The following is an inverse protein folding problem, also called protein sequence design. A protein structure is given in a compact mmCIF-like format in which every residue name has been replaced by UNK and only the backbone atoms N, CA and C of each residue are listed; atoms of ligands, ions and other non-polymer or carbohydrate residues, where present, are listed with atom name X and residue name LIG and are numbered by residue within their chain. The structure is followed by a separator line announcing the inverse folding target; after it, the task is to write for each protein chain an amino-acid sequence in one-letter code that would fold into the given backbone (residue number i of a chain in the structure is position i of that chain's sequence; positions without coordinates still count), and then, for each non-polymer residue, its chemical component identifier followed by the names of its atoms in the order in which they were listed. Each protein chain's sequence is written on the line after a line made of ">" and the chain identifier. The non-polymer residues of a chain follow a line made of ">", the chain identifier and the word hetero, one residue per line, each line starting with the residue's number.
data_IF_325596685343
#
_entry.id   IF_325596685343
#
_cell.length_a   1.000
_cell.length_b   1.000
_cell.length_c   1.000
_cell.angle_alpha   90.00
_cell.angle_beta   90.00
_cell.angle_gamma   90.00
#
_symmetry.space_group_name_H-M   'P 1'
#
loop_
_entity.id
_entity.type
_entity.pdbx_description
1 polymer ?
#
# COMPACT_ATOMS: atom_id res chain seq x y z
N UNK A 1 -6.88 6.34 33.85
CA UNK A 1 -6.21 5.04 33.69
C UNK A 1 -5.50 5.03 32.31
N UNK A 2 -4.37 4.71 32.42
CA UNK A 2 -3.16 4.77 31.45
C UNK A 2 -3.80 3.23 30.76
N UNK A 3 -3.75 3.96 29.27
CA UNK A 3 -4.50 2.76 27.97
C UNK A 3 -3.07 2.03 27.65
N UNK A 4 -2.94 0.23 28.03
CA UNK A 4 -1.69 0.14 27.84
C UNK A 4 -2.05 -0.79 25.98
N UNK A 5 -2.37 0.10 25.53
CA UNK A 5 -2.33 -0.29 24.10
C UNK A 5 -1.39 -0.68 23.17
N UNK A 6 -1.18 -1.87 23.25
CA UNK A 6 0.08 -2.51 22.54
C UNK A 6 -0.13 -2.01 20.82
N UNK A 7 0.60 -1.48 20.60
CA UNK A 7 0.72 -1.00 18.98
C UNK A 7 1.38 -2.15 18.11
N UNK A 8 1.52 -2.02 16.96
CA UNK A 8 1.82 -3.05 15.68
C UNK A 8 1.85 -2.35 14.45
N UNK A 9 2.61 -2.72 13.93
CA UNK A 9 2.85 -2.18 12.02
C UNK A 9 2.73 -3.59 11.56
N UNK A 10 1.49 -3.49 10.90
CA UNK A 10 1.02 -4.63 9.62
C UNK A 10 1.61 -3.96 8.83
N UNK A 11 2.53 -4.67 8.01
CA UNK A 11 3.11 -3.90 6.45
C UNK A 11 2.90 -5.43 5.54
N UNK A 12 2.64 -5.12 4.31
CA UNK A 12 2.40 -5.63 3.03
C UNK A 12 2.95 -5.66 1.81
N UNK A 13 3.49 -6.34 0.97
CA UNK A 13 4.30 -5.91 -0.52
C UNK A 13 3.48 -6.82 -1.09
N UNK A 14 3.24 -6.88 -2.87
CA UNK A 14 2.88 -7.54 -3.60
C UNK A 14 4.37 -7.29 -4.79
N UNK A 15 5.19 -8.10 -4.81
CA UNK A 15 5.66 -8.19 -6.10
C UNK A 15 6.32 -9.55 -6.69
N UNK A 16 6.32 -9.24 -8.21
CA UNK A 16 6.23 -10.11 -9.06
C UNK A 16 6.02 -11.43 -8.67
N UNK A 17 5.01 -11.85 -8.54
CA UNK A 17 4.23 -13.01 -8.05
C UNK A 17 4.62 -13.95 -6.19
N UNK A 18 5.17 -12.44 -5.94
CA UNK A 18 5.14 -12.71 -4.12
C UNK A 18 4.24 -11.66 -3.57
N UNK A 19 3.72 -12.40 -2.57
CA UNK A 19 3.04 -11.76 -1.36
C UNK A 19 2.80 -11.63 -0.05
N UNK A 20 4.15 -10.85 0.32
CA UNK A 20 4.71 -10.50 2.28
C UNK A 20 3.87 -10.05 2.93
N UNK A 21 3.61 -10.37 3.68
CA UNK A 21 2.98 -9.74 5.11
C UNK A 21 3.75 -9.98 6.41
N UNK A 22 4.71 -8.82 7.04
CA UNK A 22 5.04 -8.59 8.40
C UNK A 22 4.19 -7.66 9.18
N UNK A 23 4.25 -8.37 10.09
CA UNK A 23 3.94 -7.16 11.74
C UNK A 23 5.10 -7.34 12.27
N UNK A 24 5.73 -5.85 13.30
CA UNK A 24 6.46 -5.26 14.03
C UNK A 24 6.14 -5.12 14.80
N UNK A 25 6.33 -4.95 16.45
CA UNK A 25 5.89 -4.56 17.32
C UNK A 25 6.46 -3.00 17.53
N UNK A 26 5.69 -2.59 18.09
CA UNK A 26 5.99 -0.72 18.17
C UNK A 26 6.18 -0.34 19.62
N UNK A 27 6.89 -0.11 20.55
CA UNK A 27 6.97 0.20 22.24
C UNK A 27 5.93 2.11 21.88
N UNK A 28 5.00 1.56 22.60
CA UNK A 28 4.57 2.75 23.05
C UNK A 28 4.73 3.84 24.07
N UNK A 29 5.58 4.98 23.57
CA UNK A 29 5.86 5.82 24.29
C UNK A 29 5.45 6.86 25.15
N UNK A 30 5.02 7.76 24.59
CA UNK A 30 3.54 8.90 24.96
C UNK A 30 2.14 8.86 24.77
N UNK A 31 1.58 8.50 24.99
CA UNK A 31 0.31 8.87 24.71
C UNK A 31 -0.66 10.19 25.45
N UNK A 32 -0.51 11.06 24.34
CA UNK A 32 -1.71 12.54 24.59
C UNK A 32 -3.06 12.15 23.82
N UNK A 33 -3.84 13.35 23.93
CA UNK A 33 -5.24 13.40 23.48
C UNK A 33 -5.11 13.17 21.89
N UNK A 34 -4.24 13.48 21.21
CA UNK A 34 -4.40 13.57 19.62
C UNK A 34 -4.07 12.53 19.02
N UNK A 35 -2.46 11.97 20.03
CA UNK A 35 -1.35 11.05 19.02
C UNK A 35 -1.05 10.15 20.21
N UNK A 36 -0.02 9.42 19.36
CA UNK A 36 0.63 8.47 20.50
C UNK A 36 2.23 8.96 19.88
N UNK A 37 2.86 8.70 21.07
CA UNK A 37 4.63 8.34 20.42
C UNK A 37 5.03 6.78 20.25
N UNK A 38 5.33 6.69 19.29
CA UNK A 38 5.79 5.06 19.23
C UNK A 38 7.10 4.88 18.65
N UNK A 39 8.02 3.87 18.85
CA UNK A 39 9.22 3.87 18.29
C UNK A 39 9.47 2.08 18.72
N UNK A 40 10.27 1.90 16.89
CA UNK A 40 10.34 -0.06 16.89
C UNK A 40 11.60 0.24 17.71
N UNK A 41 12.13 -1.41 17.52
CA UNK A 41 13.28 -2.01 18.45
C UNK A 41 13.91 -1.11 18.27
N UNK A 42 14.45 -0.50 17.03
CA UNK A 42 16.10 -0.12 16.56
C UNK A 42 16.13 1.03 15.43
N UNK A 43 14.67 1.30 15.90
CA UNK A 43 13.98 2.55 14.55
C UNK A 43 13.87 4.07 15.23
N UNK A 44 13.30 4.48 14.75
CA UNK A 44 13.19 6.15 15.34
C UNK A 44 12.00 6.68 15.77
N UNK A 45 11.75 7.47 16.67
CA UNK A 45 10.55 7.96 17.32
C UNK A 45 9.70 7.93 15.69
N UNK A 46 8.17 7.51 15.89
CA UNK A 46 6.89 8.25 14.88
C UNK A 46 5.57 8.65 15.97
N UNK A 47 5.27 9.62 15.15
CA UNK A 47 3.83 9.82 15.65
C UNK A 47 2.71 9.19 15.12
N UNK A 48 1.99 8.81 15.67
CA UNK A 48 0.28 8.51 15.08
C UNK A 48 -0.34 8.85 15.76
N UNK A 49 -1.06 9.86 15.25
CA UNK A 49 -2.33 10.48 14.96
C UNK A 49 -3.55 9.38 15.41
N UNK A 50 -4.22 9.56 16.44
CA UNK A 50 -4.99 8.42 17.10
C UNK A 50 -6.32 8.28 15.61
N UNK A 51 -6.47 9.28 15.21
CA UNK A 51 -7.58 8.91 14.16
C UNK A 51 -7.18 7.90 12.89
N UNK A 52 -5.45 8.13 12.79
CA UNK A 52 -4.38 6.67 11.36
C UNK A 52 -4.57 5.79 12.14
N UNK A 53 -4.72 5.46 13.74
CA UNK A 53 -4.58 4.34 13.59
C UNK A 53 -5.76 3.03 13.18
N UNK A 54 -5.20 2.27 12.80
CA UNK A 54 -6.28 0.62 12.02
C UNK A 54 -6.90 1.14 11.10
N UNK A 55 -5.83 2.17 10.41
CA UNK A 55 -6.08 2.74 9.07
C UNK A 55 -4.78 2.34 7.62
N UNK A 56 -5.28 1.79 7.05
CA UNK A 56 -4.49 1.39 5.64
C UNK A 56 -3.75 2.50 5.22
N UNK A 57 -2.73 2.39 4.87
CA UNK A 57 -1.81 3.61 4.15
C UNK A 57 -1.03 3.01 3.02
N UNK A 58 -0.98 3.96 1.99
CA UNK A 58 0.18 3.61 0.88
C UNK A 58 1.48 3.83 1.11
N UNK A 59 2.24 2.78 0.72
CA UNK A 59 3.71 3.10 1.14
C UNK A 59 4.22 3.80 -0.23
N UNK A 60 3.54 2.74 -1.21
CA UNK A 60 3.96 2.97 -2.94
C UNK A 60 3.11 4.17 -3.38
N UNK A 61 4.01 5.16 -3.90
CA UNK A 61 3.04 6.56 -4.82
C UNK A 61 2.27 5.68 -6.02
N UNK A 62 2.98 4.87 -6.38
CA UNK A 62 2.70 4.38 -8.14
C UNK A 62 3.14 2.58 -7.94
N UNK A 63 2.68 2.09 -8.91
CA UNK A 63 2.32 0.92 -9.37
C UNK A 63 4.01 0.60 -10.45
N UNK A 64 5.14 0.52 -9.52
CA UNK A 64 6.68 0.50 -10.93
C UNK A 64 7.12 -0.57 -10.18
N UNK A 65 8.04 -0.68 -11.61
CA UNK A 65 8.78 -1.99 -11.26
C UNK A 65 8.27 -3.34 -10.70
N UNK A 66 6.41 -3.59 -10.68
CA UNK A 66 6.05 -4.42 -10.62
C UNK A 66 5.26 -4.73 -9.04
N UNK A 67 6.09 -3.78 -7.96
CA UNK A 67 5.77 -3.82 -7.14
C UNK A 67 4.15 -2.46 -6.36
N UNK A 68 3.55 -3.12 -5.19
CA UNK A 68 2.98 -2.48 -4.21
C UNK A 68 3.16 -2.49 -3.50
N UNK A 69 3.12 -2.01 -2.08
CA UNK A 69 3.08 -1.96 -0.93
C UNK A 69 2.02 -1.09 0.04
N UNK A 70 1.39 -1.64 1.29
CA UNK A 70 0.66 -0.83 1.88
C UNK A 70 1.05 -1.16 3.31
N UNK A 71 0.58 -0.39 4.53
CA UNK A 71 0.85 -0.55 5.59
C UNK A 71 -0.33 0.06 6.85
N UNK A 72 -0.44 -0.21 7.87
CA UNK A 72 -1.29 -0.07 9.13
C UNK A 72 -0.28 -0.20 10.42
N UNK A 73 -0.80 0.94 10.98
CA UNK A 73 -0.26 0.51 12.20
C UNK A 73 -1.86 0.51 13.01
N UNK A 74 -1.32 -0.84 13.93
CA UNK A 74 -3.02 -1.16 14.69
C UNK A 74 -2.71 -1.37 16.14
N UNK A 75 -4.07 -1.98 17.37
CA UNK A 75 -3.71 -2.46 18.10
C UNK A 75 -3.72 -3.98 17.55
N UNK A 76 -2.82 -4.25 18.74
CA UNK A 76 -2.42 -5.96 18.40
C UNK A 76 -3.88 -6.87 18.31
N UNK A 77 -4.87 -6.55 18.61
CA UNK A 77 -6.12 -7.26 18.45
C UNK A 77 -6.11 -7.41 17.37
N UNK A 78 -6.53 -5.97 16.65
CA UNK A 78 -6.87 -6.37 15.39
C UNK A 78 -5.83 -6.42 14.10
N UNK A 79 -4.87 -7.24 14.56
CA UNK A 79 -3.69 -7.46 13.18
C UNK A 79 -4.56 -8.08 12.51
N UNK A 80 -5.41 -8.97 12.50
CA UNK A 80 -5.96 -9.80 11.44
C UNK A 80 -6.81 -9.35 10.48
N UNK A 81 -8.06 -8.17 11.37
CA UNK A 81 -8.36 -7.57 10.12
C UNK A 81 -8.02 -6.43 10.02
N UNK A 82 -6.69 -5.73 10.02
CA UNK A 82 -5.65 -5.57 9.23
C UNK A 82 -4.84 -6.09 8.30
N UNK A 83 -4.74 -7.00 8.21
CA UNK A 83 -4.16 -8.38 7.39
C UNK A 83 -5.20 -8.03 6.24
N UNK A 84 -6.40 -8.15 6.26
CA UNK A 84 -7.46 -8.51 5.30
C UNK A 84 -8.30 -7.45 4.43
N UNK A 85 -8.00 -6.22 5.42
CA UNK A 85 -8.20 -4.73 5.08
C UNK A 85 -7.26 -4.54 4.33
N UNK A 86 -5.67 -4.76 4.09
CA UNK A 86 -4.38 -4.53 3.37
C UNK A 86 -4.54 -5.46 2.31
N UNK A 87 -4.72 -6.63 2.51
CA UNK A 87 -5.09 -7.53 0.96
C UNK A 87 -6.61 -7.24 0.03
N UNK A 88 -8.01 -6.40 0.27
CA UNK A 88 -8.45 -5.78 0.05
C UNK A 88 -8.17 -5.09 -1.03
N UNK A 89 -7.34 -3.62 -0.14
CA UNK A 89 -6.62 -2.55 -0.82
C UNK A 89 -5.94 -2.77 -1.67
N UNK A 90 -4.84 -3.94 -1.70
CA UNK A 90 -3.64 -4.08 -2.65
C UNK A 90 -4.65 -5.01 -3.75
N UNK A 91 -5.86 -5.52 -3.67
CA UNK A 91 -6.57 -6.70 -5.04
C UNK A 91 -7.38 -5.26 -5.56
N UNK A 92 -8.08 -4.13 -4.55
CA UNK A 92 -9.08 -3.21 -5.44
C UNK A 92 -7.45 -2.30 -6.36
N UNK A 93 -6.71 -2.04 -6.26
CA UNK A 93 -5.56 -1.42 -6.50
C UNK A 93 -5.20 -1.83 -8.16
N UNK A 94 -4.92 -3.25 -7.78
CA UNK A 94 -3.96 -4.12 -8.94
C UNK A 94 -5.27 -4.08 -9.47
N UNK A 95 -6.47 -4.50 -9.61
CA UNK A 95 -8.03 -4.32 -10.30
C UNK A 95 -7.78 -2.97 -11.26
N UNK A 96 -7.65 -2.07 -10.51
CA UNK A 96 -7.51 -0.61 -10.96
C UNK A 96 -6.77 -0.74 -12.21
N UNK A 97 -5.65 -0.46 -11.56
CA UNK A 97 -4.21 -0.99 -12.54
C UNK A 97 -4.75 -1.29 -13.74
N UNK A 98 -4.94 -2.77 -13.72
CA UNK A 98 -5.72 -3.72 -14.84
C UNK A 98 -6.41 -3.05 -15.83
N UNK A 99 -7.36 -2.31 -15.42
CA UNK A 99 -8.69 -1.76 -15.67
C UNK A 99 -7.74 -0.92 -16.76
N UNK A 100 -6.98 0.56 -16.02
CA UNK A 100 -6.36 1.91 -17.06
C UNK A 100 -5.17 1.19 -18.12
N UNK A 101 -4.85 0.19 -17.45
CA UNK A 101 -3.49 -0.33 -18.59
C UNK A 101 -4.39 -1.36 -19.80
N UNK A 102 -5.69 -1.97 -19.52
CA UNK A 102 -6.50 -2.05 -21.04
C UNK A 102 -6.91 -1.29 -21.42
N UNK A 103 -7.49 -0.16 -21.08
CA UNK A 103 -8.13 1.06 -21.68
C UNK A 103 -6.96 2.03 -22.39
N UNK A 104 -5.60 1.82 -21.96
CA UNK A 104 -4.64 3.11 -22.63
C UNK A 104 -3.69 2.07 -23.66
N UNK A 105 -3.65 0.52 -23.38
CA UNK A 105 -3.51 -0.71 -24.52
C UNK A 105 -4.56 -0.55 -25.70
N UNK A 106 -5.93 -0.55 -25.66
CA UNK A 106 -6.74 -0.43 -26.70
C UNK A 106 -6.41 0.82 -27.29
N UNK A 107 -6.74 2.09 -26.75
CA UNK A 107 -6.16 3.70 -27.05
C UNK A 107 -4.94 3.01 -28.21
N UNK A 108 -3.97 2.79 -27.99
CA UNK A 108 -2.80 2.66 -28.36
C UNK A 108 -2.84 1.11 -29.95
N UNK A 109 -3.53 0.18 -29.23
CA UNK A 109 -4.13 -0.52 -30.75
C UNK A 109 -5.02 0.18 -31.94
N UNK A 110 -5.79 0.74 -31.66
CA UNK A 110 -6.76 1.96 -32.49
C UNK A 110 -5.95 2.93 -33.38
N UNK A 111 -5.10 3.06 -32.66
CA UNK A 111 -3.87 3.96 -33.44
C UNK A 111 -2.97 2.82 -34.18
N UNK A 112 -3.57 2.68 -35.65
CA UNK A 112 -2.80 2.00 -36.29
C UNK A 112 -1.51 2.51 -36.27
N UNK A 113 -0.51 1.84 -36.27
CA UNK A 113 0.99 2.17 -36.34
C UNK A 113 0.97 2.14 -37.63
N UNK A 114 1.13 3.53 -38.44
CA UNK A 114 1.57 3.65 -39.50
C UNK A 114 1.82 2.68 -40.85
N UNK A 115 1.55 1.85 -41.47
CA UNK A 115 2.11 1.08 -42.85
C UNK A 115 2.83 2.40 -43.30
N UNK A 116 4.29 2.52 -43.42
CA UNK A 116 4.93 2.74 -44.11
C UNK A 116 4.78 3.60 -45.64
N UNK A 117 4.95 5.00 -45.96
CA UNK A 117 5.01 5.12 -47.06
C UNK A 117 5.36 3.77 -48.11
N UNK A 118 4.38 3.41 -48.95
CA UNK A 118 4.51 2.20 -50.16
C UNK A 118 3.36 3.35 -50.85
N UNK A 119 3.08 3.44 -52.06
CA UNK A 119 4.51 4.09 -53.00
C UNK A 119 4.08 5.09 -53.63
N UNK A 120 5.33 6.32 -53.92
CA UNK A 120 4.65 6.99 -55.05
C UNK A 120 5.14 5.62 -56.34
N UNK A 121 4.12 5.83 -57.58
CA UNK A 121 5.25 6.02 -58.98
C UNK A 121 3.99 5.52 -59.68
N UNK A 122 3.72 6.52 -60.79
CA UNK A 122 2.74 6.87 -62.03
C UNK A 122 2.37 5.63 -62.65
#
# INVERSE_FOLDING_TARGET
>A
MKSHIKIVKVSAAVEKDAFDVTVSHWKLLLETNRYYEIKAEDGPVKRIYKEKLNTVVDETKSYSAGQLSCSAFCAEDRINEMQIEILRNLQLKINHYMHELNLNMKAIQRQSICPEHTKKRD
#
